data_IF_423229413892
#
_entry.id   IF_423229413892
#
_cell.length_a   1.000
_cell.length_b   1.000
_cell.length_c   1.000
_cell.angle_alpha   90.00
_cell.angle_beta   90.00
_cell.angle_gamma   90.00
#
_symmetry.space_group_name_H-M   'P 1'
#
loop_
_entity.id
_entity.type
_entity.pdbx_description
1 polymer ?
#
# COMPACT_ATOMS: atom_id res chain seq x y z
N UNK A 1 -8.26 -15.13 4.73
CA UNK A 1 -9.71 -14.33 4.33
C UNK A 1 -9.50 -13.22 5.36
N UNK A 2 -9.98 -12.23 4.65
CA UNK A 2 -9.37 -10.53 5.23
C UNK A 2 -10.90 -10.47 5.60
N UNK A 3 -10.24 -9.70 6.95
CA UNK A 3 -11.50 -9.33 7.75
C UNK A 3 -12.25 -8.19 7.32
N UNK A 4 -13.10 -8.25 7.98
CA UNK A 4 -14.18 -7.13 7.51
C UNK A 4 -13.43 -5.35 8.27
N UNK A 5 -13.50 -4.38 7.43
CA UNK A 5 -13.38 -3.05 7.55
C UNK A 5 -13.56 -2.09 9.11
N UNK A 6 -12.89 -1.44 9.76
CA UNK A 6 -12.99 -0.66 11.12
C UNK A 6 -13.82 0.03 10.89
N UNK A 7 -15.06 -0.29 12.04
CA UNK A 7 -15.83 1.24 12.02
C UNK A 7 -15.48 2.49 11.62
N UNK A 8 -14.34 2.93 12.35
CA UNK A 8 -13.75 4.09 12.33
C UNK A 8 -13.15 4.04 10.46
N UNK A 9 -12.87 3.78 9.63
CA UNK A 9 -12.88 3.64 8.60
C UNK A 9 -14.15 3.92 7.78
N UNK A 10 -15.30 2.97 7.83
CA UNK A 10 -16.56 3.23 7.33
C UNK A 10 -16.75 5.00 7.94
N UNK A 11 -16.48 4.89 8.82
CA UNK A 11 -17.26 6.45 8.78
C UNK A 11 -16.57 7.12 8.30
N UNK A 12 -15.15 7.13 8.10
CA UNK A 12 -14.11 8.44 7.35
C UNK A 12 -14.57 8.40 5.85
N UNK A 13 -15.13 7.42 5.70
CA UNK A 13 -15.67 6.83 3.84
C UNK A 13 -16.86 7.49 3.57
N UNK A 14 -17.86 7.73 4.73
CA UNK A 14 -19.06 7.82 4.61
C UNK A 14 -19.36 9.14 3.76
N UNK A 15 -18.26 9.68 4.15
CA UNK A 15 -18.62 11.36 3.23
C UNK A 15 -18.51 11.40 1.60
N UNK A 16 -17.84 10.39 1.42
CA UNK A 16 -16.97 10.31 0.21
C UNK A 16 -18.33 9.68 -0.80
N UNK A 17 -17.92 9.68 -2.35
CA UNK A 17 -19.04 8.96 -3.20
C UNK A 17 -19.03 7.53 -2.79
N UNK A 18 -20.33 6.83 -2.84
CA UNK A 18 -20.27 5.55 -2.78
C UNK A 18 -19.44 4.91 -3.72
N UNK A 19 -19.38 4.93 -4.85
CA UNK A 19 -18.24 4.76 -5.77
C UNK A 19 -16.61 4.39 -5.38
N UNK A 20 -16.63 5.52 -4.71
CA UNK A 20 -15.37 5.57 -4.55
C UNK A 20 -14.75 4.88 -3.35
N UNK A 21 -15.94 5.31 -1.93
CA UNK A 21 -15.26 4.43 -0.75
C UNK A 21 -15.41 2.73 -1.44
N UNK A 22 -16.13 2.14 -2.24
CA UNK A 22 -16.32 0.93 -2.70
C UNK A 22 -15.20 0.56 -3.06
N UNK A 23 -14.20 1.30 -3.82
CA UNK A 23 -12.92 1.45 -4.42
C UNK A 23 -11.42 1.69 -3.47
N UNK A 24 -12.22 2.18 -2.24
CA UNK A 24 -11.01 2.20 -1.15
C UNK A 24 -10.97 1.02 -0.28
N UNK A 25 -12.37 0.29 -0.42
CA UNK A 25 -12.46 -0.91 0.57
C UNK A 25 -12.08 -2.04 -0.03
N UNK A 26 -12.55 -2.33 -1.82
CA UNK A 26 -11.65 -3.44 -2.91
C UNK A 26 -10.25 -3.33 -2.63
N UNK A 27 -9.85 -1.87 -3.09
CA UNK A 27 -8.62 -1.89 -2.90
C UNK A 27 -7.36 -2.20 -1.24
N UNK A 28 -8.04 -1.96 -0.31
CA UNK A 28 -7.82 -2.41 1.22
C UNK A 28 -7.71 -4.00 1.22
N UNK A 29 -8.99 -4.83 0.63
CA UNK A 29 -8.92 -5.95 0.81
C UNK A 29 -8.07 -6.96 -0.19
N UNK A 30 -7.65 -6.24 -1.43
CA UNK A 30 -6.60 -7.07 -2.32
C UNK A 30 -5.31 -6.67 -1.52
N UNK A 31 -4.72 -5.76 -0.92
CA UNK A 31 -3.59 -5.57 -0.18
C UNK A 31 -3.45 -6.36 1.01
N UNK A 32 -4.72 -6.92 1.54
CA UNK A 32 -4.93 -7.69 2.85
C UNK A 32 -4.64 -8.84 2.57
N UNK A 33 -5.75 -9.23 0.97
CA UNK A 33 -5.06 -11.03 0.41
C UNK A 33 -3.56 -11.42 0.16
N UNK A 34 -2.60 -9.79 -0.20
CA UNK A 34 -1.51 -10.20 -0.15
C UNK A 34 -0.82 -10.38 1.09
N UNK A 35 -1.20 -9.51 1.60
CA UNK A 35 -0.21 -9.67 2.82
C UNK A 35 -1.25 -9.24 4.31
N UNK A 36 -1.30 -11.21 4.41
CA UNK A 36 -2.67 -11.23 5.27
C UNK A 36 -1.90 -10.87 6.89
N UNK A 37 -0.79 -10.19 7.22
CA UNK A 37 -0.46 -10.09 8.55
C UNK A 37 -0.12 -8.85 8.57
N UNK A 38 -0.64 -7.41 7.64
CA UNK A 38 -0.35 -6.45 7.43
C UNK A 38 -1.22 -5.87 8.76
N UNK A 39 -0.44 -4.62 9.41
CA UNK A 39 -1.22 -4.01 10.26
C UNK A 39 -1.83 -2.38 9.46
N UNK A 40 -2.89 -2.12 8.92
CA UNK A 40 -3.51 -1.33 8.73
C UNK A 40 -3.70 0.08 9.57
N UNK A 41 -3.07 1.25 9.48
CA UNK A 41 -3.15 2.25 10.28
C UNK A 41 -3.85 3.50 9.53
N UNK A 42 -4.79 4.07 10.10
CA UNK A 42 -6.02 4.73 9.34
C UNK A 42 -4.80 6.61 9.70
N UNK A 43 -5.80 7.47 8.72
CA UNK A 43 -5.31 8.61 8.74
C UNK A 43 -6.39 9.61 8.08
N UNK A 44 -6.69 10.24 8.46
CA UNK A 44 -8.14 11.30 8.42
C UNK A 44 -7.31 12.80 8.05
N UNK A 45 -6.27 13.05 7.35
CA UNK A 45 -5.95 14.69 7.10
C UNK A 45 -6.54 15.20 5.28
N UNK A 46 -5.90 15.41 4.68
CA UNK A 46 -6.33 16.24 3.55
C UNK A 46 -7.32 15.01 2.75
N UNK A 47 -6.50 14.17 2.73
CA UNK A 47 -7.62 12.65 2.46
C UNK A 47 -7.69 11.13 3.19
N UNK A 48 -8.52 10.38 3.02
CA UNK A 48 -8.38 10.00 4.44
C UNK A 48 -7.46 8.73 3.49
N UNK A 49 -6.71 7.65 4.18
CA UNK A 49 -5.69 7.39 3.75
C UNK A 49 -5.54 5.82 4.61
N UNK A 50 -5.23 4.94 4.11
CA UNK A 50 -4.89 3.48 4.98
C UNK A 50 -3.20 3.42 4.43
N UNK A 51 -2.49 3.34 5.62
CA UNK A 51 -1.67 2.63 5.43
C UNK A 51 -0.95 1.51 5.65
N UNK A 52 -0.32 0.57 4.93
CA UNK A 52 0.36 -0.48 5.69
C UNK A 52 1.51 -1.22 6.01
N UNK A 53 1.67 -1.55 7.03
CA UNK A 53 3.34 -2.16 7.48
C UNK A 53 2.74 -3.57 8.24
N UNK A 54 3.93 -4.08 8.35
CA UNK A 54 4.37 -5.43 9.42
C UNK A 54 4.87 -4.68 11.13
N UNK A 55 5.08 -3.46 11.17
CA UNK A 55 5.40 -3.29 12.52
C UNK A 55 4.48 -1.96 12.75
N UNK A 56 3.24 -1.80 12.18
CA UNK A 56 2.74 -0.68 12.67
C UNK A 56 2.82 0.95 12.77
N UNK A 57 3.79 0.54 11.95
CA UNK A 57 4.82 2.46 11.62
C UNK A 57 4.64 2.51 10.56
N UNK A 58 3.48 3.15 9.99
CA UNK A 58 3.34 3.31 8.55
C UNK A 58 4.16 4.17 7.87
N UNK A 59 5.01 5.21 8.66
CA UNK A 59 5.71 6.36 7.96
C UNK A 59 7.31 5.71 7.76
N UNK A 60 7.49 5.42 8.70
CA UNK A 60 9.04 4.25 8.74
C UNK A 60 9.10 3.08 8.07
N UNK A 61 7.82 2.14 7.99
CA UNK A 61 8.07 1.00 7.84
C UNK A 61 7.31 0.71 6.37
N UNK A 62 6.26 1.51 6.34
CA UNK A 62 4.95 1.12 5.70
C UNK A 62 5.19 1.17 4.19
N UNK A 63 4.63 -0.29 3.30
CA UNK A 63 4.80 -0.59 2.41
C UNK A 63 4.38 -0.29 1.16
N UNK A 64 3.23 -0.07 1.77
CA UNK A 64 1.83 0.83 0.43
C UNK A 64 0.82 1.30 1.55
N UNK A 65 0.49 1.92 0.51
CA UNK A 65 -1.15 2.99 1.07
C UNK A 65 -2.19 3.42 0.21
N UNK A 66 -3.09 3.43 0.70
CA UNK A 66 -4.52 3.84 -0.15
C UNK A 66 -5.31 4.95 0.31
N UNK A 67 -4.80 6.25 -0.53
CA UNK A 67 -5.35 7.75 -0.24
C UNK A 67 -6.71 7.83 -1.06
N UNK A 68 -7.47 8.14 -0.31
CA UNK A 68 -9.04 8.24 -1.17
C UNK A 68 -9.39 9.47 -1.12
N UNK A 69 -9.73 9.90 -2.72
CA UNK A 69 -10.22 11.68 -3.29
C UNK A 69 -10.96 11.52 -3.74
N UNK A 70 -11.86 12.51 -4.52
CA UNK A 70 -13.44 12.71 -4.93
C UNK A 70 -13.72 11.65 -5.68
N UNK A 71 -13.22 11.75 -6.31
CA UNK A 71 -13.31 10.63 -8.09
C UNK A 71 -12.41 9.21 -8.00
N UNK A 72 -11.76 9.29 -7.06
CA UNK A 72 -10.50 8.05 -7.25
C UNK A 72 -10.12 7.64 -5.78
N UNK A 73 -9.11 6.72 -6.18
CA UNK A 73 -8.34 6.08 -4.98
C UNK A 73 -6.98 6.22 -5.92
N UNK A 74 -6.09 6.89 -4.77
CA UNK A 74 -4.42 6.24 -5.11
C UNK A 74 -4.13 4.67 -4.16
N UNK A 75 -3.36 3.74 -5.09
CA UNK A 75 -2.82 2.71 -4.43
C UNK A 75 -1.35 3.12 -4.54
N UNK A 76 -0.81 3.82 -3.05
CA UNK A 76 0.51 4.34 -3.44
C UNK A 76 1.68 3.09 -2.77
N UNK A 77 2.76 3.04 -3.18
CA UNK A 77 3.92 2.46 -2.64
C UNK A 77 5.04 2.89 -2.12
N UNK A 78 5.46 3.14 -0.29
CA UNK A 78 5.99 4.16 -0.42
C UNK A 78 7.43 3.77 -0.70
N UNK A 79 8.04 3.13 -1.31
CA UNK A 79 9.31 2.68 -2.02
C UNK A 79 9.01 2.25 -3.45
N UNK A 80 8.26 2.93 -4.26
CA UNK A 80 7.35 2.31 -5.55
C UNK A 80 8.85 2.96 -6.64
N UNK A 81 9.64 4.14 -6.44
CA UNK A 81 10.71 4.90 -7.42
C UNK A 81 11.97 3.22 -7.01
N UNK A 82 11.94 2.71 -6.53
CA UNK A 82 12.44 1.44 -5.97
C UNK A 82 12.18 0.05 -6.78
N UNK A 83 11.03 0.29 -6.95
CA UNK A 83 10.14 -1.27 -7.91
C UNK A 83 10.54 -1.30 -9.30
N UNK A 84 10.86 -2.37 -9.93
CA UNK A 84 10.96 -2.65 -11.19
C UNK A 84 9.52 -2.66 -11.33
N UNK A 85 9.45 -1.11 -12.37
CA UNK A 85 8.48 -1.06 -13.55
C UNK A 85 9.27 -0.30 -14.71
N UNK A 86 9.49 -1.90 -15.81
CA UNK A 86 10.05 -1.41 -17.11
C UNK A 86 9.05 -0.82 -18.10
N UNK A 87 7.58 -1.21 -17.61
CA UNK A 87 6.45 -0.16 -18.81
C UNK A 87 6.10 0.79 -18.25
N UNK A 88 6.93 1.61 -17.06
CA UNK A 88 6.20 2.78 -16.43
C UNK A 88 5.30 3.04 -16.57
N UNK A 89 4.65 2.15 -15.34
CA UNK A 89 2.81 1.92 -14.77
C UNK A 89 2.68 2.57 -13.82
N UNK A 90 3.84 2.88 -12.92
CA UNK A 90 3.45 3.66 -11.71
C UNK A 90 4.03 5.29 -11.98
N UNK A 91 2.72 6.04 -11.44
CA UNK A 91 2.85 7.18 -11.47
C UNK A 91 3.74 8.42 -10.47
N UNK A 92 3.95 9.39 -10.48
CA UNK A 92 4.72 10.37 -9.22
C UNK A 92 5.70 11.17 -9.78
N UNK A 93 6.09 11.53 -9.28
CA UNK A 93 7.40 12.10 -9.33
C UNK A 93 7.75 12.74 -7.81
N UNK A 94 7.60 12.48 -6.93
CA UNK A 94 8.20 12.15 -5.51
C UNK A 94 9.79 11.44 -5.73
N UNK A 95 10.34 11.36 -4.35
CA UNK A 95 11.74 11.21 -4.38
C UNK A 95 11.51 9.43 -4.29
N UNK A 96 10.48 8.88 -3.31
CA UNK A 96 10.79 7.65 -3.40
C UNK A 96 9.04 6.94 -3.70
N UNK A 97 7.66 7.79 -3.31
CA UNK A 97 6.26 7.39 -3.50
C UNK A 97 5.85 7.36 -4.71
N UNK A 98 5.38 6.86 -5.05
CA UNK A 98 4.73 5.87 -6.89
C UNK A 98 3.05 5.56 -6.59
N UNK A 99 2.49 5.77 -7.69
CA UNK A 99 1.18 5.13 -7.00
C UNK A 99 0.51 4.49 -8.58
N UNK A 100 -0.15 4.04 -8.01
CA UNK A 100 -1.02 3.56 -9.59
C UNK A 100 -2.81 4.40 -9.09
N UNK A 101 -3.73 4.85 -10.07
CA UNK A 101 -4.15 5.71 -9.89
C UNK A 101 -5.47 4.68 -9.92
N UNK A 102 -6.77 4.66 -9.24
CA UNK A 102 -7.57 3.28 -9.20
C UNK A 102 -9.18 4.33 -9.49
N UNK A 103 -9.93 4.37 -10.73
CA UNK A 103 -10.90 4.53 -11.03
C UNK A 103 -12.14 3.82 -10.76
N UNK A 104 -11.50 2.67 -11.20
CA UNK A 104 -13.09 1.39 -11.26
C UNK A 104 -11.77 0.06 -10.91
N UNK A 105 -13.14 -1.05 -10.71
CA UNK A 105 -12.26 -2.11 -10.08
C UNK A 105 -11.45 -3.02 -11.31
N UNK A 106 -11.71 -2.43 -12.55
CA UNK A 106 -10.87 -3.23 -13.25
C UNK A 106 -9.52 -2.74 -13.02
N UNK A 107 -9.16 -1.67 -12.92
CA UNK A 107 -8.13 -1.00 -12.55
C UNK A 107 -7.42 -2.11 -11.74
N UNK A 108 -7.90 -1.98 -10.62
CA UNK A 108 -7.46 -3.32 -9.34
C UNK A 108 -6.94 -4.60 -9.67
N UNK A 109 -7.99 -5.17 -10.65
CA UNK A 109 -8.21 -6.38 -10.97
C UNK A 109 -6.34 -6.58 -12.37
N UNK A 110 -6.48 -5.08 -12.58
CA UNK A 110 -4.92 -5.35 -13.60
C UNK A 110 -3.95 -6.08 -12.78
N UNK A 111 -3.57 -7.37 -13.53
CA UNK A 111 -2.59 -8.26 -13.24
C UNK A 111 -1.00 -7.63 -12.16
N UNK A 112 -0.42 -6.59 -13.27
CA UNK A 112 0.47 -5.53 -12.34
C UNK A 112 0.11 -5.74 -11.08
N UNK A 113 -1.24 -5.32 -10.90
CA UNK A 113 -1.42 -4.37 -9.30
C UNK A 113 -0.75 -5.46 -8.51
N UNK A 114 -1.42 -6.73 -8.55
CA UNK A 114 -0.82 -7.55 -7.20
C UNK A 114 0.72 -7.74 -7.46
N UNK A 115 1.23 -7.83 -8.65
CA UNK A 115 2.81 -8.16 -8.96
C UNK A 115 3.45 -6.68 -8.18
N UNK A 116 2.80 -5.59 -8.27
CA UNK A 116 3.72 -4.66 -7.74
C UNK A 116 3.29 -4.94 -6.23
N UNK A 117 2.68 -5.09 -6.04
CA UNK A 117 2.09 -5.39 -4.33
C UNK A 117 3.37 -6.33 -3.73
N UNK A 118 3.50 -7.78 -4.84
CA UNK A 118 4.41 -8.75 -3.38
C UNK A 118 5.89 -7.91 -3.70
N UNK A 119 6.26 -7.22 -4.79
CA UNK A 119 7.90 -6.77 -4.79
C UNK A 119 7.85 -5.40 -3.85
N UNK A 120 6.48 -5.17 -3.59
CA UNK A 120 6.70 -3.99 -2.09
C UNK A 120 7.05 -4.72 -1.32
N UNK A 121 5.99 -5.63 -0.88
CA UNK A 121 6.60 -6.62 0.11
C UNK A 121 7.54 -7.21 0.44
N UNK A 122 7.88 -7.53 -0.63
CA UNK A 122 9.32 -8.28 -0.37
C UNK A 122 10.53 -7.09 -0.06
N UNK A 123 10.07 -6.02 -0.93
CA UNK A 123 10.93 -5.30 -0.07
C UNK A 123 11.16 -4.87 1.62
N UNK A 124 10.20 -4.73 2.24
CA UNK A 124 10.04 -4.63 3.56
C UNK A 124 10.05 -6.06 4.15
N UNK A 125 9.93 -7.23 3.60
CA UNK A 125 10.15 -8.58 4.26
C UNK A 125 11.71 -9.25 3.78
N UNK A 126 11.98 -8.68 2.88
CA UNK A 126 13.53 -8.91 2.95
C UNK A 126 14.73 -8.40 4.16
N UNK A 127 14.76 -9.13 4.75
CA UNK A 127 15.21 -8.44 6.32
C UNK A 127 15.99 -6.92 6.08
N UNK A 128 15.50 -5.66 6.04
CA UNK A 128 16.32 -4.50 5.95
C UNK A 128 18.14 -4.57 6.75
N UNK A 129 19.03 -3.99 5.84
CA UNK A 129 20.10 -3.68 6.18
C UNK A 129 20.33 -3.88 7.37
N UNK A 130 20.33 -2.47 7.58
CA UNK A 130 20.10 -2.47 9.02
C UNK A 130 19.84 -3.21 10.59
N UNK A 131 18.52 -4.23 9.95
CA UNK A 131 18.10 -5.15 10.94
C UNK A 131 19.46 -6.53 11.21
N UNK A 132 19.17 -6.80 12.29
CA UNK A 132 20.26 -7.77 13.31
C UNK A 132 20.02 -9.06 11.80
N UNK A 133 19.39 -9.54 11.64
CA UNK A 133 18.99 -11.18 11.73
C UNK A 133 19.71 -10.84 9.80
N UNK A 134 19.30 -9.69 8.85
CA UNK A 134 20.18 -8.79 7.57
C UNK A 134 21.12 -8.89 7.73
N UNK A 135 21.76 -8.02 8.71
CA UNK A 135 22.97 -7.86 8.65
C UNK A 135 24.46 -9.40 8.79
N UNK A 136 23.47 -10.10 9.85
CA UNK A 136 24.55 -10.76 9.57
C UNK A 136 24.67 -12.03 8.54
N UNK A 137 23.55 -12.05 7.93
CA UNK A 137 24.02 -12.84 7.01
C UNK A 137 24.57 -12.51 5.26
N UNK A 138 24.84 -11.24 5.38
CA UNK A 138 26.05 -11.08 4.56
C UNK A 138 27.01 -11.09 5.27
N UNK A 139 27.25 -11.43 5.66
CA UNK A 139 28.38 -11.55 6.06
C UNK A 139 29.10 -10.16 6.23
N UNK A 140 28.69 -10.24 6.69
CA UNK A 140 28.35 -9.22 6.76
C UNK A 140 29.48 -8.61 6.44
N UNK A 141 29.38 -8.74 6.29
CA UNK A 141 30.20 -8.61 6.06
C UNK A 141 30.09 -8.08 6.26
N UNK A 142 31.02 -8.52 7.08
CA UNK A 142 30.81 -8.49 7.45
C UNK A 142 31.30 -9.14 7.69
#
# INVERSE_FOLDING_TARGET
MVGPPDRVLLGYLASYDPHVSRLALAARELVLEEAPGAIESLSKGYAVSIGFSFTGKPLKDGFCHIATYSTHVNLGFNRGALLPDPNRLLAGNGKLIRHITIRSEDDLNRPFVRRFLQAAIEQVSAAPPDSPSNRRKRPRSR
#
